data_IF_124284974548
#
_entry.id   IF_124284974548
#
_cell.length_a   1.000
_cell.length_b   1.000
_cell.length_c   1.000
_cell.angle_alpha   90.00
_cell.angle_beta   90.00
_cell.angle_gamma   90.00
#
_symmetry.space_group_name_H-M   'P 1'
#
loop_
_entity.id
_entity.type
_entity.pdbx_description
1 polymer ?
#
# COMPACT_ATOMS: atom_id res chain seq x y z
N UNK A 1 -10.30 19.37 21.67
CA UNK A 1 -9.31 18.66 21.04
C UNK A 1 -9.69 17.38 20.07
N UNK A 2 -10.98 17.84 19.86
CA UNK A 2 -11.45 16.21 18.82
C UNK A 2 -11.15 16.93 17.53
N UNK A 3 -11.19 18.05 16.98
CA UNK A 3 -11.16 18.89 15.58
C UNK A 3 -9.61 18.31 15.29
N UNK A 4 -9.19 18.48 15.65
CA UNK A 4 -7.58 17.87 15.31
C UNK A 4 -7.29 16.34 14.98
N UNK A 5 -8.15 16.03 15.83
CA UNK A 5 -7.73 14.13 15.83
C UNK A 5 -8.49 13.88 14.78
N UNK A 6 -9.96 14.53 14.61
CA UNK A 6 -10.37 14.51 12.92
C UNK A 6 -9.63 14.78 11.82
N UNK A 7 -9.13 15.79 11.72
CA UNK A 7 -8.30 16.31 10.65
C UNK A 7 -7.17 15.68 10.07
N UNK A 8 -6.76 14.78 11.69
CA UNK A 8 -4.99 13.63 11.25
C UNK A 8 -6.23 12.66 10.71
N UNK A 9 -6.85 11.97 11.15
CA UNK A 9 -7.82 11.47 10.52
C UNK A 9 -8.52 11.07 8.97
N UNK A 10 -8.60 12.46 8.99
CA UNK A 10 -8.69 12.56 7.01
C UNK A 10 -7.54 12.76 6.33
N UNK A 11 -6.47 13.35 7.31
CA UNK A 11 -4.94 12.73 6.45
C UNK A 11 -4.48 11.40 6.35
N UNK A 12 -4.86 10.86 6.71
CA UNK A 12 -4.54 9.24 7.19
C UNK A 12 -5.08 8.40 6.32
N UNK A 13 -6.60 8.54 6.40
CA UNK A 13 -7.55 8.36 5.31
C UNK A 13 -6.99 8.42 3.75
N UNK A 14 -7.17 9.91 3.23
CA UNK A 14 -5.99 10.17 2.18
C UNK A 14 -5.18 9.68 1.41
N UNK A 15 -4.18 9.82 2.57
CA UNK A 15 -2.93 8.89 2.29
C UNK A 15 -3.03 7.22 1.72
N UNK A 16 -4.09 6.53 2.61
CA UNK A 16 -4.35 5.64 2.69
C UNK A 16 -5.21 5.09 1.09
N UNK A 17 -5.75 6.16 0.61
CA UNK A 17 -6.68 5.92 -0.07
C UNK A 17 -5.47 6.15 -1.64
N UNK A 18 -5.21 7.25 -1.73
CA UNK A 18 -3.83 7.96 -2.19
C UNK A 18 -2.79 7.06 -2.45
N UNK A 19 -2.22 5.89 -1.42
CA UNK A 19 -1.29 4.74 -2.01
C UNK A 19 -1.73 3.87 -2.28
N UNK A 20 -3.33 3.36 -2.53
CA UNK A 20 -4.35 2.34 -2.82
C UNK A 20 -4.64 2.21 -4.85
N UNK A 21 -4.37 3.40 -5.16
CA UNK A 21 -4.34 3.82 -5.90
C UNK A 21 -3.03 3.98 -6.97
N UNK A 22 -2.22 4.31 -5.82
CA UNK A 22 -0.51 4.29 -6.43
C UNK A 22 -0.46 2.83 -6.74
N UNK A 23 -0.57 1.62 -5.83
CA UNK A 23 -0.49 0.23 -6.00
C UNK A 23 -1.18 -0.04 -7.26
N UNK A 24 -2.35 0.27 -7.45
CA UNK A 24 -3.09 0.03 -8.61
C UNK A 24 -2.37 0.00 -10.00
N UNK A 25 -1.63 1.43 -10.16
CA UNK A 25 -0.73 1.84 -11.18
C UNK A 25 0.58 1.25 -10.97
N UNK A 26 1.20 0.91 -10.18
CA UNK A 26 2.08 0.11 -10.30
C UNK A 26 2.11 -1.27 -10.38
N UNK A 27 0.83 -2.04 -10.21
CA UNK A 27 0.55 -3.15 -10.80
C UNK A 27 0.69 -3.01 -12.23
N UNK A 28 0.37 -2.17 -13.02
CA UNK A 28 0.17 -2.07 -14.59
C UNK A 28 1.12 -2.27 -15.10
N UNK A 29 2.58 -1.74 -14.24
CA UNK A 29 4.12 -1.54 -14.89
C UNK A 29 4.88 -2.45 -14.38
N UNK A 30 4.34 -3.40 -13.45
CA UNK A 30 5.42 -4.49 -12.62
C UNK A 30 6.41 -3.34 -12.08
N UNK A 31 6.16 -2.92 -11.45
CA UNK A 31 7.40 -2.45 -10.90
C UNK A 31 8.18 -3.35 -9.71
N UNK A 32 9.69 -3.56 -9.63
CA UNK A 32 9.90 -4.15 -8.57
C UNK A 32 10.03 -3.62 -7.40
N UNK A 33 9.35 -2.17 -6.78
CA UNK A 33 9.07 -1.50 -5.95
C UNK A 33 7.55 -2.32 -5.22
N UNK A 34 6.71 -2.86 -6.05
CA UNK A 34 5.51 -3.12 -5.55
C UNK A 34 4.90 -4.25 -4.28
N UNK A 35 5.87 -4.46 -3.89
CA UNK A 35 5.92 -5.21 -2.25
C UNK A 35 5.79 -4.58 -1.46
N UNK A 36 7.19 -3.26 -1.52
CA UNK A 36 7.06 -1.97 -0.22
C UNK A 36 5.67 -1.43 -0.27
N UNK A 37 5.87 -0.51 -1.55
CA UNK A 37 4.45 -0.12 -1.45
C UNK A 37 3.28 -1.05 -1.09
N UNK A 38 2.87 -1.97 -1.67
CA UNK A 38 1.78 -2.76 -0.71
C UNK A 38 1.54 -2.51 0.27
N UNK A 39 3.04 -3.21 0.65
CA UNK A 39 2.58 -3.43 2.49
C UNK A 39 2.55 -2.26 3.43
N UNK A 40 3.38 -1.08 3.09
CA UNK A 40 2.78 0.51 3.39
C UNK A 40 1.78 0.87 3.18
N UNK A 41 0.88 0.40 1.89
CA UNK A 41 -0.59 0.92 1.79
C UNK A 41 -1.40 0.04 2.73
N UNK A 42 -0.85 -1.30 2.96
CA UNK A 42 -1.83 -2.42 3.88
C UNK A 42 -1.94 -1.26 5.40
N UNK A 43 -0.54 -1.29 6.20
CA UNK A 43 -0.78 -0.44 7.51
C UNK A 43 -1.27 0.82 6.82
N UNK A 44 -1.40 1.41 6.33
CA UNK A 44 -1.85 2.76 5.88
C UNK A 44 -3.77 2.39 6.82
N UNK A 45 -4.27 2.00 5.38
CA UNK A 45 -5.16 1.11 5.83
C UNK A 45 -5.62 0.80 7.27
N UNK A 46 -4.63 -0.16 7.91
CA UNK A 46 -4.87 -0.76 9.14
C UNK A 46 -4.94 0.70 10.20
N UNK A 47 -4.03 1.20 10.33
CA UNK A 47 -4.61 2.80 10.73
C UNK A 47 -5.65 3.90 10.55
N UNK A 48 -5.66 3.90 9.17
CA UNK A 48 -6.89 4.41 9.25
C UNK A 48 -8.33 3.97 9.82
N UNK A 49 -8.23 2.43 9.97
CA UNK A 49 -9.45 1.31 10.53
C UNK A 49 -9.06 2.05 11.82
N UNK A 50 -7.88 1.44 12.67
CA UNK A 50 -7.52 1.96 14.07
C UNK A 50 -8.17 3.08 14.75
N UNK A 51 -7.56 4.32 13.93
CA UNK A 51 -7.88 5.63 14.33
C UNK A 51 -9.32 5.84 14.51
N UNK A 52 -10.48 5.03 13.41
CA UNK A 52 -11.34 5.07 13.56
C UNK A 52 -12.59 4.57 14.71
N UNK A 53 -11.88 3.22 14.84
CA UNK A 53 -12.56 2.22 15.65
C UNK A 53 -12.10 2.91 17.47
N UNK A 54 -10.84 3.11 17.35
CA UNK A 54 -10.82 3.53 18.87
C UNK A 54 -11.02 5.03 19.58
N UNK A 55 -11.45 4.77 20.90
CA UNK A 55 -11.99 6.06 21.35
C UNK A 55 -10.64 6.68 22.15
N UNK A 56 -9.57 5.98 21.52
CA UNK A 56 -7.88 6.93 22.20
C UNK A 56 -8.07 8.23 21.69
N UNK A 57 -7.09 9.01 22.67
CA UNK A 57 -6.78 10.27 21.68
C UNK A 57 -6.08 9.88 20.81
N UNK A 58 -6.71 10.59 19.49
CA UNK A 58 -5.90 10.37 17.91
C UNK A 58 -4.46 10.70 17.97
N UNK A 59 -4.46 11.77 18.79
CA UNK A 59 -2.95 12.34 19.12
C UNK A 59 -1.70 11.44 19.30
N UNK A 60 -1.83 10.45 20.56
CA UNK A 60 -0.89 9.15 20.67
C UNK A 60 -0.65 7.99 19.70
N UNK A 61 -1.63 8.59 18.77
CA UNK A 61 -2.07 7.44 17.31
C UNK A 61 -1.16 8.38 16.47
N UNK A 62 -1.15 9.50 16.62
CA UNK A 62 0.13 10.29 15.60
C UNK A 62 1.81 9.45 15.71
N UNK A 63 1.73 9.12 17.05
CA UNK A 63 3.53 8.15 17.39
C UNK A 63 3.28 6.61 15.81
N UNK A 64 1.78 6.61 15.49
CA UNK A 64 2.04 5.14 14.66
C UNK A 64 2.37 5.24 13.49
N UNK A 65 2.26 6.58 12.79
CA UNK A 65 2.24 7.25 11.63
C UNK A 65 4.00 6.85 11.18
N UNK A 66 5.09 7.27 12.09
CA UNK A 66 6.05 6.68 11.33
C UNK A 66 6.37 4.94 11.52
N UNK A 67 6.23 4.95 12.79
CA UNK A 67 6.04 3.22 12.94
C UNK A 67 5.93 2.45 11.51
N UNK A 68 4.40 2.74 11.34
CA UNK A 68 3.90 2.43 9.25
C UNK A 68 4.37 2.31 8.51
N UNK A 69 5.41 3.91 8.06
CA UNK A 69 5.74 4.30 7.48
C UNK A 69 7.44 3.42 7.15
N UNK A 70 8.00 3.17 8.21
CA UNK A 70 9.50 2.48 8.13
C UNK A 70 9.53 1.30 8.51
N UNK A 71 8.41 0.54 9.67
CA UNK A 71 8.24 -0.72 9.81
C UNK A 71 7.93 -0.93 8.37
N UNK A 72 6.60 -0.44 7.04
CA UNK A 72 6.16 -0.85 6.12
C UNK A 72 7.21 -1.23 5.35
N UNK A 73 8.06 -0.54 5.47
CA UNK A 73 9.33 -0.68 4.13
C UNK A 73 10.76 -1.97 4.65
N UNK A 74 10.63 -1.47 5.87
CA UNK A 74 11.78 -2.51 6.49
C UNK A 74 11.07 -4.05 6.52
N UNK A 75 9.73 -4.14 6.62
CA UNK A 75 8.68 -5.49 6.28
C UNK A 75 8.80 -5.70 4.53
N UNK A 76 8.58 -4.71 3.80
CA UNK A 76 8.43 -5.07 2.57
C UNK A 76 9.64 -5.33 2.08
N UNK A 77 11.07 -5.22 2.50
CA UNK A 77 12.16 -5.41 2.37
C UNK A 77 13.04 -6.73 2.83
N UNK A 78 12.12 -7.23 3.37
CA UNK A 78 12.20 -8.93 4.52
C UNK A 78 13.45 -8.79 5.70
N UNK A 79 13.40 -7.32 5.82
CA UNK A 79 14.56 -7.23 6.96
C UNK A 79 14.08 -7.92 8.25
N UNK A 80 13.00 -8.47 8.77
CA UNK A 80 12.36 -9.36 10.19
C UNK A 80 11.69 -10.92 9.26
N UNK A 81 12.60 -11.72 9.46
CA UNK A 81 12.36 -13.03 8.96
C UNK A 81 10.97 -13.54 9.83
N UNK A 82 10.90 -13.52 10.93
CA UNK A 82 9.29 -13.65 11.31
C UNK A 82 7.97 -13.08 11.11
N UNK A 83 8.20 -11.85 10.84
CA UNK A 83 7.28 -10.67 10.89
C UNK A 83 6.70 -10.54 9.23
N UNK A 84 8.02 -10.57 8.87
CA UNK A 84 7.19 -10.46 6.60
C UNK A 84 6.90 -11.53 6.13
N UNK A 85 6.69 -13.13 6.38
CA UNK A 85 6.07 -13.71 5.95
C UNK A 85 4.34 -13.46 6.20
N UNK A 86 4.52 -13.45 7.30
CA UNK A 86 2.85 -13.24 7.93
C UNK A 86 2.53 -12.20 7.53
N UNK A 87 2.68 -10.88 7.91
CA UNK A 87 2.33 -9.25 6.51
C UNK A 87 2.42 -9.30 5.52
N UNK A 88 3.39 -10.23 4.62
CA UNK A 88 3.08 -9.92 3.50
C UNK A 88 1.98 -11.35 3.03
N UNK A 89 1.64 -12.16 3.68
CA UNK A 89 0.65 -13.26 3.03
C UNK A 89 -0.57 -12.17 3.53
N UNK A 90 -1.22 -11.73 4.15
CA UNK A 90 -2.28 -10.39 4.89
C UNK A 90 -2.29 -9.67 3.49
N UNK A 91 -0.98 -8.62 3.23
CA UNK A 91 -0.75 -7.71 2.38
C UNK A 91 -1.31 -8.51 1.30
N UNK A 92 -0.89 -9.66 0.38
CA UNK A 92 -1.15 -10.25 -0.84
C UNK A 92 -3.16 -10.84 -0.57
N UNK A 93 -3.31 -10.98 0.43
CA UNK A 93 -4.62 -11.14 0.14
C UNK A 93 -5.59 -9.69 0.23
N UNK A 94 -5.16 -8.36 0.86
CA UNK A 94 -5.48 -6.94 0.94
C UNK A 94 -5.73 -6.29 -0.68
N UNK A 95 -3.86 -6.82 -1.14
CA UNK A 95 -3.65 -6.21 -2.86
C UNK A 95 -4.48 -7.29 -3.74
N UNK A 96 -4.69 -8.23 -3.42
CA UNK A 96 -6.10 -8.87 -4.30
C UNK A 96 -7.63 -8.51 -3.98
N UNK A 97 -8.17 -8.09 -3.08
CA UNK A 97 -9.28 -6.94 -3.00
C UNK A 97 -8.79 -5.86 -3.95
N UNK A 98 -7.88 -4.97 -3.42
CA UNK A 98 -7.41 -3.75 -4.16
C UNK A 98 -7.20 -3.79 -5.86
N UNK A 99 -6.95 -4.82 -6.34
CA UNK A 99 -6.98 -4.86 -7.52
C UNK A 99 -8.12 -5.85 -8.29
N UNK A 100 -8.90 -5.43 -7.54
CA UNK A 100 -10.02 -6.33 -8.37
C UNK A 100 -10.90 -5.39 -9.44
N UNK A 101 -11.00 -6.55 -10.51
CA UNK A 101 -10.87 -5.11 -11.93
C UNK A 101 -9.57 -4.50 -12.62
N UNK A 102 -8.23 -4.42 -11.97
CA UNK A 102 -7.39 -4.32 -12.80
C UNK A 102 -7.01 -5.51 -13.77
N UNK A 103 -6.59 -5.17 -15.30
CA UNK A 103 -6.05 -6.08 -16.33
C UNK A 103 -4.47 -6.00 -15.48
N UNK A 104 -3.83 -7.73 -14.94
CA UNK A 104 -2.51 -7.20 -15.13
C UNK A 104 -1.98 -7.52 -15.91
N UNK A 105 -1.00 -7.40 -17.07
CA UNK A 105 -0.17 -7.75 -17.92
C UNK A 105 0.30 -8.86 -17.67
N UNK A 106 0.22 -10.23 -18.65
CA UNK A 106 0.46 -11.54 -18.72
C UNK A 106 1.72 -11.58 -19.18
N UNK A 107 2.79 -12.46 -18.58
CA UNK A 107 4.38 -12.47 -18.86
C UNK A 107 4.17 -12.60 -20.83
N UNK A 108 3.42 -13.10 -21.21
CA UNK A 108 3.42 -12.94 -22.98
C UNK A 108 3.29 -11.48 -23.84
N UNK A 109 2.96 -10.53 -22.60
CA UNK A 109 2.23 -9.23 -23.40
C UNK A 109 3.55 -8.66 -23.28
N UNK A 110 4.61 -8.94 -22.52
CA UNK A 110 5.98 -8.10 -22.40
C UNK A 110 7.06 -8.70 -23.14
N UNK A 111 6.29 -9.74 -23.81
CA UNK A 111 8.32 -10.05 -24.84
C UNK A 111 7.85 -10.14 -26.26
N UNK A 112 6.46 -9.69 -26.49
CA UNK A 112 6.32 -8.82 -27.71
C UNK A 112 7.30 -7.81 -27.91
N UNK A 113 8.41 -8.06 -29.20
CA UNK A 113 9.12 -6.84 -29.41
C UNK A 113 8.26 -5.91 -30.15
N UNK A 114 8.72 -4.70 -29.74
CA UNK A 114 7.41 -3.34 -30.08
C UNK A 114 7.87 -3.70 -32.13
N UNK A 115 7.05 -3.91 -32.40
CA UNK A 115 7.44 -4.30 -34.33
C UNK A 115 7.78 -2.68 -34.74
N UNK A 116 8.56 -1.80 -35.39
CA UNK A 116 8.86 -1.18 -35.70
C UNK A 116 8.41 -0.28 -37.19
N UNK A 117 6.66 -0.53 -36.70
CA UNK A 117 6.76 0.02 -38.48
C UNK A 117 5.86 0.57 -38.11
N UNK A 118 5.58 1.76 -36.96
CA UNK A 118 5.05 2.88 -36.83
C UNK A 118 5.84 4.17 -37.36
N UNK A 119 6.95 3.87 -38.13
CA UNK A 119 7.28 5.11 -38.69
C UNK A 119 7.24 5.04 -40.20
N UNK A 120 6.42 5.30 -40.55
CA UNK A 120 5.92 5.95 -42.24
C UNK A 120 5.29 7.50 -41.84
#
# INVERSE_FOLDING_TARGET
MEIIGWIIWLLVAFLAVSFAFGTRQYAKVRAPSQNATAVQTFFWWVLAVAFLVSDWNKLHLFWAIPAAFFGGQMVGLGAIPLVSPLVLILTRIFIGIILIGVKVPSEEEITQPQDPLDSE
#
